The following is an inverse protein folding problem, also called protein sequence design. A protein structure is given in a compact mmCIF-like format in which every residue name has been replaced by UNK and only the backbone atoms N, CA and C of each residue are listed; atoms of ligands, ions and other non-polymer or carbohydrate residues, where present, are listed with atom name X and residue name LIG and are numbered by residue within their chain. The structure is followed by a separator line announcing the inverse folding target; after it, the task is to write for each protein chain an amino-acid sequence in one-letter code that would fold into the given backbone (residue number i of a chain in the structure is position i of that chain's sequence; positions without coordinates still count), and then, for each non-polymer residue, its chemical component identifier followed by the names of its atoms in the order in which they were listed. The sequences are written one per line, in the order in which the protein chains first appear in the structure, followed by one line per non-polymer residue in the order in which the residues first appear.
data_IF_381979144879
#
_entry.id   IF_381979144879
#
_cell.length_a   1.000
_cell.length_b   1.000
_cell.length_c   1.000
_cell.angle_alpha   90.00
_cell.angle_beta   90.00
_cell.angle_gamma   90.00
#
_symmetry.space_group_name_H-M   'P 1'
#
loop_
_entity.id
_entity.type
_entity.pdbx_description
1 polymer ?
#
# COMPACT_ATOMS: atom_id res chain seq x y z
N UNK A 1 11.92 -20.82 -23.72
CA UNK A 1 11.21 -20.92 -22.57
C UNK A 1 12.61 -21.92 -21.68
N UNK A 2 13.50 -22.70 -22.34
CA UNK A 2 14.19 -23.37 -22.11
C UNK A 2 15.55 -23.08 -21.12
N UNK A 3 15.26 -21.41 -21.03
CA UNK A 3 16.91 -21.25 -19.64
C UNK A 3 16.06 -20.72 -18.56
N UNK A 4 14.36 -21.19 -18.10
CA UNK A 4 13.61 -20.14 -17.26
C UNK A 4 13.30 -21.15 -16.71
N UNK A 5 13.70 -22.78 -16.10
CA UNK A 5 12.57 -24.34 -15.76
C UNK A 5 13.52 -23.95 -14.65
N UNK A 6 15.15 -24.31 -14.32
CA UNK A 6 15.76 -24.59 -13.21
C UNK A 6 16.88 -23.45 -12.85
N UNK A 7 17.09 -22.66 -13.80
CA UNK A 7 18.43 -21.51 -13.85
C UNK A 7 17.38 -19.89 -13.74
N UNK A 8 16.08 -19.74 -14.29
CA UNK A 8 15.48 -18.40 -14.04
C UNK A 8 15.16 -17.90 -13.30
N UNK A 9 14.13 -19.24 -11.97
CA UNK A 9 14.32 -18.06 -10.94
C UNK A 9 15.10 -18.10 -9.72
N UNK A 10 16.23 -18.79 -9.43
CA UNK A 10 17.48 -18.45 -9.08
C UNK A 10 18.18 -17.58 -9.63
N UNK A 11 18.71 -17.08 -10.97
CA UNK A 11 18.96 -15.96 -10.93
C UNK A 11 18.09 -14.83 -10.77
N UNK A 12 17.07 -14.67 -11.21
CA UNK A 12 15.54 -13.76 -10.41
C UNK A 12 16.06 -13.44 -8.88
N UNK A 13 16.30 -14.69 -8.25
CA UNK A 13 16.45 -14.52 -6.18
C UNK A 13 17.95 -13.87 -6.70
N UNK A 14 19.04 -14.24 -7.28
CA UNK A 14 20.39 -13.68 -7.02
C UNK A 14 20.57 -12.20 -7.71
N UNK A 15 19.77 -12.11 -8.73
CA UNK A 15 19.96 -10.64 -9.04
C UNK A 15 19.12 -9.52 -7.75
N UNK A 16 18.25 -9.75 -7.45
CA UNK A 16 17.45 -9.04 -6.29
C UNK A 16 18.55 -9.12 -5.20
N UNK A 17 18.70 -10.80 -4.74
CA UNK A 17 20.03 -10.18 -3.70
C UNK A 17 21.05 -9.36 -3.73
N UNK A 18 21.67 -9.48 -4.63
CA UNK A 18 22.76 -8.24 -5.43
C UNK A 18 21.92 -7.10 -5.08
N UNK A 19 21.25 -6.37 -5.97
CA UNK A 19 20.31 -5.24 -5.77
C UNK A 19 20.38 -5.00 -4.05
N UNK A 20 19.36 -5.85 -3.73
CA UNK A 20 19.92 -5.64 -2.56
C UNK A 20 20.75 -5.17 -1.29
N UNK A 21 22.06 -5.89 -1.36
CA UNK A 21 23.10 -5.77 -1.13
C UNK A 21 24.00 -3.77 -1.59
N UNK A 22 23.34 -4.01 -2.65
CA UNK A 22 23.97 -2.48 -3.19
C UNK A 22 23.54 -1.64 -2.40
N UNK A 23 21.70 -1.70 -2.44
CA UNK A 23 21.47 -0.56 -1.54
C UNK A 23 21.28 -0.38 -0.02
N UNK A 24 21.97 -1.73 0.76
CA UNK A 24 22.27 -1.99 1.75
C UNK A 24 23.36 -0.99 2.29
N UNK A 25 24.53 -1.12 1.18
CA UNK A 25 25.91 -0.66 1.27
C UNK A 25 25.59 1.01 0.88
N UNK A 26 24.77 1.37 0.02
CA UNK A 26 24.25 3.16 -0.15
C UNK A 26 23.81 3.38 1.02
N UNK A 27 22.71 3.08 1.71
CA UNK A 27 22.20 3.24 2.86
C UNK A 27 23.01 3.29 3.76
N UNK A 28 23.90 2.06 4.20
CA UNK A 28 24.69 2.63 5.49
C UNK A 28 25.64 3.93 5.04
N UNK A 29 26.32 3.74 3.93
CA UNK A 29 27.75 4.92 3.61
C UNK A 29 26.97 6.26 3.17
N UNK A 30 25.74 6.69 3.18
CA UNK A 30 24.89 7.61 2.30
C UNK A 30 23.86 8.31 3.26
N UNK A 31 22.97 7.15 3.38
CA UNK A 31 21.12 7.39 3.48
C UNK A 31 21.55 7.94 5.87
N UNK A 32 22.37 7.18 6.41
CA UNK A 32 22.49 7.64 7.37
C UNK A 32 23.17 8.84 7.44
N UNK A 33 22.19 10.44 7.56
CA UNK A 33 23.43 11.62 7.96
C UNK A 33 22.16 12.02 8.83
N UNK A 34 22.43 10.93 9.90
CA UNK A 34 21.57 11.97 11.51
C UNK A 34 22.92 13.14 11.26
N UNK A 35 22.15 14.01 11.01
CA UNK A 35 22.23 15.18 11.17
C UNK A 35 22.42 15.39 12.54
N UNK A 36 24.01 15.83 13.08
CA UNK A 36 24.63 16.21 14.08
C UNK A 36 24.50 17.73 14.63
N UNK A 37 23.01 18.11 14.07
CA UNK A 37 22.56 19.19 14.82
C UNK A 37 21.75 19.24 15.77
N UNK A 38 22.04 18.57 16.62
CA UNK A 38 21.57 18.84 18.45
C UNK A 38 22.47 19.47 18.82
N UNK A 39 23.79 19.43 18.49
CA UNK A 39 24.53 20.31 18.91
C UNK A 39 23.79 21.65 18.63
N UNK A 40 23.07 22.38 17.96
CA UNK A 40 22.33 23.81 17.92
C UNK A 40 20.90 24.01 18.17
N UNK A 41 20.49 22.97 18.55
CA UNK A 41 18.80 23.27 19.54
C UNK A 41 19.27 23.32 21.03
N UNK A 42 19.66 24.77 21.08
CA UNK A 42 19.42 25.49 22.48
C UNK A 42 17.59 25.17 22.92
N UNK A 43 17.59 24.42 23.45
CA UNK A 43 16.33 24.05 24.22
C UNK A 43 16.84 22.27 24.53
N UNK A 44 16.81 21.81 25.28
CA UNK A 44 16.64 20.27 25.65
C UNK A 44 15.46 19.98 26.10
N UNK A 45 14.66 19.97 24.53
CA UNK A 45 13.22 19.24 24.67
C UNK A 45 14.17 17.55 25.43
N UNK A 46 14.05 17.22 25.94
CA UNK A 46 14.18 15.56 26.87
C UNK A 46 13.10 15.17 26.16
N UNK A 47 13.16 14.61 25.25
CA UNK A 47 12.23 13.67 24.20
C UNK A 47 12.57 12.15 24.72
N UNK A 48 12.71 11.65 26.19
CA UNK A 48 12.75 10.71 26.72
C UNK A 48 11.39 9.99 26.91
N UNK A 49 11.15 9.72 25.35
CA UNK A 49 10.03 8.81 24.60
C UNK A 49 10.22 7.89 24.82
N UNK A 50 9.45 6.81 26.03
CA UNK A 50 9.33 5.27 25.56
C UNK A 50 8.03 5.21 25.27
N UNK A 51 7.84 4.22 23.75
CA UNK A 51 6.48 3.90 23.30
C UNK A 51 6.08 2.53 24.26
N UNK A 52 4.74 2.89 25.03
CA UNK A 52 4.08 1.98 25.85
C UNK A 52 2.81 1.26 25.47
N UNK A 53 2.71 -0.22 25.65
CA UNK A 53 1.15 -0.49 25.62
C UNK A 53 -0.08 0.76 25.75
N UNK A 54 0.36 1.01 26.80
CA UNK A 54 -0.80 2.74 27.18
C UNK A 54 -1.26 3.45 25.80
N UNK A 55 0.38 3.53 24.95
CA UNK A 55 -0.19 4.15 23.63
C UNK A 55 -0.83 3.39 22.14
N UNK A 56 -1.37 2.65 22.42
CA UNK A 56 -2.08 1.42 21.71
C UNK A 56 -3.59 1.51 21.99
N UNK A 57 -3.38 1.99 23.56
CA UNK A 57 -4.70 1.44 23.97
C UNK A 57 -5.47 3.20 24.20
N UNK A 58 -4.73 4.24 23.57
CA UNK A 58 -5.20 5.43 23.50
C UNK A 58 -5.07 5.78 21.83
N UNK A 59 -4.72 5.09 21.05
CA UNK A 59 -5.18 5.02 19.71
C UNK A 59 -6.26 4.81 19.06
N UNK A 60 -6.48 3.76 19.86
CA UNK A 60 -7.83 3.01 19.78
C UNK A 60 -9.27 3.97 20.35
N UNK A 61 -9.19 5.06 20.70
CA UNK A 61 -9.92 6.29 21.33
C UNK A 61 -10.44 6.94 19.95
N UNK A 62 -9.43 7.32 18.90
CA UNK A 62 -9.32 7.97 18.02
C UNK A 62 -10.02 7.48 17.02
N UNK A 63 -11.75 7.89 16.95
CA UNK A 63 -12.57 7.24 16.02
C UNK A 63 -12.30 6.78 14.74
N UNK A 64 -11.62 8.36 14.28
CA UNK A 64 -10.86 7.99 12.94
C UNK A 64 -9.62 7.02 12.26
N UNK A 65 -9.09 7.05 13.32
CA UNK A 65 -7.81 6.18 12.96
C UNK A 65 -8.90 4.74 13.25
N UNK A 66 -9.17 4.24 13.93
CA UNK A 66 -10.21 2.83 14.01
C UNK A 66 -10.70 2.72 13.01
N UNK A 67 -11.34 3.58 12.17
CA UNK A 67 -12.29 3.41 10.85
C UNK A 67 -11.35 3.64 9.74
N UNK A 68 -10.25 3.93 9.61
CA UNK A 68 -8.99 4.14 8.92
C UNK A 68 -8.47 2.43 9.03
N UNK A 69 -8.46 2.45 10.38
CA UNK A 69 -7.44 0.76 10.20
C UNK A 69 -8.47 -0.49 10.07
N UNK A 70 -9.67 -0.06 10.08
CA UNK A 70 -10.79 -1.33 9.57
C UNK A 70 -10.66 -1.64 8.15
N UNK A 71 -10.51 -0.04 7.55
CA UNK A 71 -10.45 -0.03 6.04
C UNK A 71 -9.60 -0.63 5.38
N UNK A 72 -8.20 -0.24 6.50
CA UNK A 72 -6.98 -1.18 5.91
C UNK A 72 -7.24 -2.68 5.78
N UNK A 73 -7.82 -2.90 6.70
CA UNK A 73 -8.11 -4.92 7.36
C UNK A 73 -8.75 -5.05 5.60
N UNK A 74 -9.43 -4.56 5.28
CA UNK A 74 -10.43 -4.45 4.04
C UNK A 74 -9.62 -4.70 2.77
N UNK A 75 -9.00 -3.43 2.99
CA UNK A 75 -8.00 -3.03 1.70
C UNK A 75 -7.04 -3.88 1.58
N UNK A 76 -6.02 -4.83 2.76
CA UNK A 76 -5.38 -5.65 2.37
C UNK A 76 -6.10 -7.02 2.38
N UNK A 77 -7.17 -7.49 2.66
CA UNK A 77 -8.12 -8.53 1.93
C UNK A 77 -7.97 -8.55 0.70
N UNK A 78 -8.90 -7.09 -0.33
CA UNK A 78 -9.31 -6.95 -1.44
C UNK A 78 -7.56 -7.25 -2.84
N UNK A 79 -6.48 -6.39 -2.14
CA UNK A 79 -5.26 -6.13 -2.51
C UNK A 79 -4.49 -7.28 -3.02
N UNK A 80 -4.52 -8.36 -1.68
CA UNK A 80 -3.77 -9.57 -1.29
C UNK A 80 -4.58 -10.63 -2.72
N UNK A 81 -5.62 -10.58 -2.10
CA UNK A 81 -6.83 -11.51 -3.36
C UNK A 81 -6.14 -11.36 -4.58
N UNK A 82 -6.54 -10.04 -4.97
CA UNK A 82 -6.38 -9.96 -6.41
C UNK A 82 -4.67 -9.55 -7.05
N UNK A 83 -3.22 -9.51 -5.75
CA UNK A 83 -2.08 -9.79 -6.17
C UNK A 83 -1.92 -11.17 -6.60
N UNK A 84 -2.29 -11.75 -6.09
CA UNK A 84 -2.00 -14.04 -5.86
C UNK A 84 -2.87 -14.22 -6.60
N UNK A 85 -4.25 -13.95 -7.00
CA UNK A 85 -5.23 -14.61 -7.91
C UNK A 85 -5.90 -13.86 -9.37
N UNK A 86 -5.12 -12.94 -9.48
CA UNK A 86 -5.42 -12.54 -11.09
C UNK A 86 -5.03 -12.57 -11.89
N UNK A 87 -3.94 -13.04 -11.50
CA UNK A 87 -3.19 -13.45 -12.93
C UNK A 87 -3.41 -15.11 -13.29
N UNK A 88 -4.06 -15.73 -12.37
CA UNK A 88 -4.57 -17.23 -12.75
C UNK A 88 -5.99 -16.58 -12.92
N UNK A 89 -6.74 -15.70 -12.51
CA UNK A 89 -7.99 -15.79 -13.50
C UNK A 89 -7.87 -15.16 -14.64
N UNK A 90 -7.03 -14.42 -14.76
CA UNK A 90 -6.78 -13.96 -16.08
C UNK A 90 -6.65 -15.22 -17.17
N UNK A 91 -5.59 -15.61 -16.68
CA UNK A 91 -5.19 -16.98 -17.35
C UNK A 91 -6.50 -17.63 -17.62
N UNK A 92 -6.87 -18.52 -16.60
CA UNK A 92 -8.52 -19.42 -16.80
C UNK A 92 -9.27 -18.30 -18.52
N UNK A 93 -8.93 -17.37 -18.10
CA UNK A 93 -9.98 -16.42 -19.01
C UNK A 93 -9.71 -16.31 -20.57
N UNK A 94 -8.09 -16.06 -20.86
CA UNK A 94 -7.83 -15.70 -22.02
C UNK A 94 -7.21 -16.67 -22.27
N UNK A 95 -6.78 -18.04 -21.91
CA UNK A 95 -5.92 -19.40 -22.00
C UNK A 95 -4.96 -18.91 -22.33
N UNK A 96 -4.17 -17.81 -21.97
CA UNK A 96 -2.78 -18.04 -22.78
C UNK A 96 -2.04 -16.77 -20.79
N UNK A 97 -1.65 -17.87 -20.78
CA UNK A 97 -0.76 -17.10 -19.34
C UNK A 97 0.27 -16.26 -19.09
N UNK A 98 1.15 -15.82 -20.21
CA UNK A 98 2.36 -15.14 -21.07
C UNK A 98 0.98 -13.49 -21.03
N UNK A 99 0.25 -13.71 -21.77
CA UNK A 99 -0.97 -12.05 -22.18
C UNK A 99 -1.61 -12.07 -20.30
N UNK A 100 -1.98 -13.31 -19.75
CA UNK A 100 -2.47 -12.46 -18.37
C UNK A 100 -1.63 -12.03 -17.31
N UNK A 101 0.11 -12.27 -17.56
CA UNK A 101 1.12 -11.87 -16.61
C UNK A 101 1.26 -10.34 -17.28
N UNK A 102 1.25 -10.14 -18.65
CA UNK A 102 1.47 -8.81 -19.21
C UNK A 102 0.27 -7.97 -19.28
N UNK A 103 -1.15 -8.49 -19.10
CA UNK A 103 -2.13 -7.59 -19.22
C UNK A 103 -2.44 -6.98 -17.45
N UNK A 104 -1.52 -7.66 -16.60
CA UNK A 104 -1.89 -7.13 -15.20
C UNK A 104 -0.69 -6.44 -14.83
N UNK A 105 0.41 -6.84 -15.07
CA UNK A 105 1.97 -5.69 -14.54
C UNK A 105 1.31 -4.38 -15.88
N UNK A 106 0.95 -4.55 -16.65
CA UNK A 106 0.30 -3.13 -17.28
C UNK A 106 -0.60 -2.14 -16.84
N UNK A 107 -1.63 -2.80 -15.99
CA UNK A 107 -2.62 -2.73 -15.31
C UNK A 107 -2.04 -2.50 -14.17
N UNK A 108 -1.52 -2.35 -13.45
CA UNK A 108 -0.77 -2.60 -12.41
C UNK A 108 0.42 -1.31 -12.33
N UNK A 109 0.57 -0.67 -13.24
CA UNK A 109 1.56 0.32 -13.69
C UNK A 109 0.85 1.81 -13.04
N UNK A 110 -0.10 1.57 -13.31
CA UNK A 110 -1.24 2.95 -12.70
C UNK A 110 -1.58 3.37 -11.20
N UNK A 111 -1.01 1.88 -10.84
CA UNK A 111 -1.06 2.18 -8.79
C UNK A 111 0.15 3.58 -8.93
N UNK A 112 1.23 3.83 -9.35
CA UNK A 112 2.35 4.39 -8.52
C UNK A 112 1.62 5.87 -8.94
N UNK A 113 1.41 6.25 -10.22
CA UNK A 113 1.03 7.69 -10.49
C UNK A 113 -0.38 8.10 -9.52
N UNK A 114 -1.30 6.95 -9.53
CA UNK A 114 -1.81 7.09 -8.34
C UNK A 114 -2.26 7.51 -7.29
N UNK A 115 -1.39 6.88 -6.81
CA UNK A 115 -1.29 7.28 -5.25
C UNK A 115 -0.33 8.26 -5.27
N UNK A 116 0.41 8.87 -5.86
CA UNK A 116 1.28 10.21 -5.61
C UNK A 116 -0.05 11.55 -6.27
N UNK A 117 -1.15 10.72 -7.65
CA UNK A 117 -2.19 11.96 -7.38
C UNK A 117 -3.23 12.16 -6.45
N UNK A 118 -3.58 11.01 -5.83
CA UNK A 118 -4.54 11.00 -4.57
C UNK A 118 -3.67 11.64 -3.66
N UNK A 119 -2.74 11.48 -3.26
CA UNK A 119 -2.14 12.65 -1.62
C UNK A 119 -1.76 13.80 -2.67
N UNK A 120 -1.56 14.43 -3.75
CA UNK A 120 -1.44 15.78 -4.18
C UNK A 120 -3.14 15.98 -4.19
N UNK A 121 -4.17 15.56 -4.57
CA UNK A 121 -5.46 16.45 -5.02
C UNK A 121 -6.12 15.94 -3.23
N UNK A 122 -5.99 15.60 -2.88
CA UNK A 122 -6.04 15.37 -1.46
C UNK A 122 -5.55 16.75 -0.42
N UNK A 123 -4.08 16.81 -0.72
CA UNK A 123 -3.77 17.84 -0.15
C UNK A 123 -4.39 19.40 -0.41
N UNK A 124 -4.25 19.38 -1.46
CA UNK A 124 -4.88 20.49 -2.71
C UNK A 124 -6.83 21.50 -2.12
N UNK A 125 -7.39 20.00 -1.47
CA UNK A 125 -9.09 19.73 -1.17
C UNK A 125 -8.23 20.41 0.23
N UNK A 126 -7.46 19.59 1.19
CA UNK A 126 -7.56 20.16 2.55
C UNK A 126 -6.87 21.63 2.32
N UNK A 127 -6.25 22.16 2.20
CA UNK A 127 -5.48 23.64 1.68
C UNK A 127 -6.91 24.51 1.44
N UNK A 128 -7.72 24.00 0.90
CA UNK A 128 -8.56 24.52 0.37
C UNK A 128 -9.42 24.45 1.92
N UNK A 129 -9.08 24.47 2.70
CA UNK A 129 -10.47 24.53 3.88
C UNK A 129 -11.20 23.76 3.93
N UNK A 130 -11.20 22.70 3.04
CA UNK A 130 -11.97 21.21 3.67
C UNK A 130 -11.50 20.51 4.57
N UNK A 131 -11.84 20.26 5.09
CA UNK A 131 -11.15 19.20 6.78
C UNK A 131 -11.17 17.91 6.49
N UNK A 132 -12.06 17.21 5.52
CA UNK A 132 -12.46 16.00 5.04
C UNK A 132 -11.81 15.35 3.54
N UNK A 133 -11.32 16.34 3.14
CA UNK A 133 -10.89 16.68 1.49
C UNK A 133 -10.03 15.30 1.05
N UNK A 134 -9.18 15.13 1.99
CA UNK A 134 -8.14 13.53 1.59
C UNK A 134 -9.34 12.74 1.78
N UNK A 135 -10.01 12.20 2.92
CA UNK A 135 -11.09 10.59 3.17
C UNK A 135 -11.81 11.01 1.58
N UNK A 136 -12.55 11.96 1.34
CA UNK A 136 -13.21 11.80 0.22
C UNK A 136 -12.40 11.82 -0.90
N UNK A 137 -11.65 12.61 -1.31
CA UNK A 137 -11.07 11.83 -2.39
C UNK A 137 -10.61 10.28 -2.26
N UNK A 138 -9.98 9.86 -1.09
CA UNK A 138 -9.68 8.35 -0.97
C UNK A 138 -10.96 7.86 -1.72
N UNK A 139 -12.06 7.92 -0.65
CA UNK A 139 -13.43 7.18 -1.13
C UNK A 139 -13.97 6.86 -2.22
N UNK A 140 -13.74 8.47 -3.20
CA UNK A 140 -14.06 8.20 -4.56
C UNK A 140 -13.41 7.68 -5.44
N UNK A 141 -12.10 7.56 -5.05
CA UNK A 141 -10.91 7.09 -6.00
C UNK A 141 -11.14 5.34 -5.93
N UNK A 142 -11.72 4.93 -4.69
CA UNK A 142 -11.48 3.76 -4.16
C UNK A 142 -13.06 3.56 -4.92
N UNK A 143 -13.62 3.81 -4.92
CA UNK A 143 -15.48 3.03 -5.43
C UNK A 143 -15.16 3.31 -6.86
N UNK A 144 -14.93 4.53 -7.49
CA UNK A 144 -14.62 4.00 -8.58
C UNK A 144 -13.56 3.47 -9.41
N UNK A 145 -12.48 3.22 -8.83
CA UNK A 145 -11.35 2.13 -8.80
C UNK A 145 -11.98 0.54 -9.07
N UNK A 146 -12.69 0.08 -7.85
CA UNK A 146 -13.37 -0.76 -7.62
C UNK A 146 -14.53 -1.36 -9.00
N UNK A 147 -14.82 -0.27 -9.25
CA UNK A 147 -16.00 -0.34 -10.30
C UNK A 147 -15.05 -0.47 -11.64
N UNK A 148 -13.81 0.03 -11.85
CA UNK A 148 -13.04 -0.20 -13.10
C UNK A 148 -12.30 -1.41 -13.16
N UNK A 149 -11.96 -1.77 -11.70
CA UNK A 149 -11.38 -3.19 -11.82
C UNK A 149 -12.21 -4.16 -12.04
N UNK A 150 -13.78 -3.88 -11.29
CA UNK A 150 -15.03 -4.91 -11.97
C UNK A 150 -14.73 -5.04 -13.50
N UNK A 151 -14.91 -4.01 -14.36
CA UNK A 151 -15.14 -4.14 -15.46
C UNK A 151 -13.85 -4.64 -16.68
N UNK A 152 -12.41 -4.64 -15.87
CA UNK A 152 -11.36 -5.03 -15.95
C UNK A 152 -11.42 -6.49 -15.85
N UNK A 153 -11.19 -7.26 -14.70
CA UNK A 153 -12.14 -8.91 -14.61
C UNK A 153 -13.04 -9.27 -15.91
N UNK A 154 -14.25 -8.54 -16.15
CA UNK A 154 -15.28 -9.36 -16.62
C UNK A 154 -14.78 -8.87 -18.42
N UNK A 155 -14.27 -7.94 -18.86
CA UNK A 155 -13.61 -7.99 -19.82
C UNK A 155 -12.24 -7.01 -19.88
N UNK A 156 -11.20 -7.73 -20.29
CA UNK A 156 -9.96 -7.79 -19.74
C UNK A 156 -9.28 -6.67 -20.73
N UNK A 157 -9.96 -5.85 -20.38
CA UNK A 157 -9.27 -4.67 -21.67
C UNK A 157 -8.54 -3.31 -20.68
N UNK A 158 -7.46 -3.43 -20.88
CA UNK A 158 -6.19 -2.59 -20.51
C UNK A 158 -6.51 -1.14 -19.59
N UNK A 159 -7.20 -0.63 -20.59
CA UNK A 159 -7.57 0.70 -20.36
C UNK A 159 -8.58 0.72 -18.74
N UNK A 160 -9.21 -0.33 -18.58
CA UNK A 160 -10.06 -0.70 -17.36
C UNK A 160 -9.00 -0.73 -15.93
N UNK A 161 -7.89 -2.03 -16.47
CA UNK A 161 -7.09 -1.87 -15.38
C UNK A 161 -6.53 -1.06 -14.92
N UNK A 162 -5.85 -0.10 -16.12
CA UNK A 162 -5.05 0.32 -15.16
C UNK A 162 -5.71 2.04 -14.70
N UNK A 163 -6.77 2.00 -15.14
CA UNK A 163 -7.49 2.97 -14.51
C UNK A 163 -8.44 2.99 -13.69
N UNK A 164 -8.54 1.60 -13.39
CA UNK A 164 -8.82 0.73 -12.05
C UNK A 164 -7.92 0.83 -10.73
N UNK A 165 -6.13 0.39 -11.02
CA UNK A 165 -5.07 0.58 -9.86
C UNK A 165 -4.96 1.62 -10.16
N UNK A 166 -5.16 2.94 -10.77
CA UNK A 166 -4.89 4.28 -10.65
C UNK A 166 -5.94 4.78 -9.40
N UNK A 167 -6.80 4.37 -9.89
CA UNK A 167 -8.28 5.54 -8.81
C UNK A 167 -7.91 4.48 -7.56
N UNK A 168 -8.47 3.21 -7.55
CA UNK A 168 -7.98 2.47 -6.28
C UNK A 168 -6.76 2.84 -5.22
N UNK A 169 -5.41 3.02 -5.94
CA UNK A 169 -4.68 3.56 -5.06
C UNK A 169 -4.86 4.97 -4.60
N UNK A 170 -5.99 5.75 -4.73
CA UNK A 170 -5.94 7.38 -3.90
C UNK A 170 -5.66 7.27 -2.62
N UNK A 171 -6.13 6.10 -1.98
CA UNK A 171 -6.32 6.50 -0.62
C UNK A 171 -4.96 5.76 0.19
N UNK A 172 -3.69 5.18 -0.54
CA UNK A 172 -2.33 4.96 -0.49
C UNK A 172 -1.99 6.42 0.15
N UNK A 173 -1.76 7.42 -1.52
CA UNK A 173 -1.10 8.68 -0.78
C UNK A 173 -1.60 9.26 0.10
N UNK A 174 -2.64 9.15 0.32
CA UNK A 174 -3.85 10.02 1.72
C UNK A 174 -3.44 9.46 3.12
N UNK A 175 -3.65 7.98 2.92
CA UNK A 175 -3.69 7.31 4.27
C UNK A 175 -2.64 8.34 5.72
N UNK A 176 -1.39 7.85 4.92
CA UNK A 176 -0.33 8.35 6.03
C UNK A 176 -0.65 9.91 6.29
N UNK A 177 -1.00 10.69 5.24
CA UNK A 177 -1.16 12.06 5.53
C UNK A 177 -2.28 12.45 6.62
N UNK A 178 -3.75 11.72 6.75
CA UNK A 178 -4.50 11.49 7.60
C UNK A 178 -4.24 11.09 8.90
N UNK A 179 -3.34 10.10 8.85
CA UNK A 179 -2.83 9.89 10.05
C UNK A 179 -2.14 10.77 11.06
N UNK A 180 -0.77 11.42 10.30
CA UNK A 180 -0.47 12.77 10.43
C UNK A 180 -1.55 13.98 11.17
N UNK A 181 -2.42 14.02 10.73
CA UNK A 181 -3.19 14.92 10.80
C UNK A 181 -4.22 14.81 12.11
N UNK A 182 -4.50 13.66 12.26
CA UNK A 182 -5.42 13.14 13.63
C UNK A 182 -4.45 12.63 14.84
N UNK A 183 -3.48 12.66 14.73
CA UNK A 183 -2.83 12.13 15.65
C UNK A 183 -1.40 12.71 15.80
N UNK A 184 -1.27 12.82 17.46
CA UNK A 184 -0.16 13.68 17.92
C UNK A 184 1.10 12.81 17.36
N UNK A 185 1.96 13.66 17.18
CA UNK A 185 3.50 13.46 16.69
C UNK A 185 4.40 12.03 17.62
N UNK A 186 4.12 11.98 18.89
CA UNK A 186 4.22 10.86 19.79
C UNK A 186 3.82 9.58 19.59
N UNK A 187 2.34 9.63 18.42
CA UNK A 187 2.22 8.51 18.04
C UNK A 187 1.99 8.09 17.04
N UNK A 188 2.35 8.98 15.85
CA UNK A 188 2.40 8.67 14.31
C UNK A 188 3.18 6.81 14.09
N UNK A 189 4.38 6.82 14.65
CA UNK A 189 4.54 5.89 14.71
C UNK A 189 4.13 4.39 14.33
N UNK A 190 3.32 4.55 16.01
CA UNK A 190 2.48 3.33 16.26
C UNK A 190 1.37 3.20 15.51
N UNK A 191 1.10 4.10 14.99
CA UNK A 191 -0.47 4.23 14.04
C UNK A 191 -0.02 3.58 12.29
N UNK A 192 1.32 3.90 12.59
CA UNK A 192 1.94 3.37 10.88
C UNK A 192 1.81 1.65 11.39
N UNK A 193 3.06 1.45 12.46
CA UNK A 193 3.08 0.17 12.65
C UNK A 193 1.90 -0.64 13.05
N UNK A 194 1.13 0.25 13.64
CA UNK A 194 -0.54 -0.85 13.66
C UNK A 194 -1.20 -0.87 12.33
N UNK A 195 -0.87 -0.33 11.54
CA UNK A 195 -1.73 -0.31 10.04
C UNK A 195 -0.77 -1.06 9.26
N UNK A 196 0.57 -1.37 9.08
CA UNK A 196 1.26 -2.54 8.85
C UNK A 196 1.02 -4.11 9.19
N UNK A 197 0.52 -4.41 10.51
CA UNK A 197 -0.17 -5.18 11.14
C UNK A 197 -1.73 -5.59 10.21
N UNK A 198 -2.39 -4.61 10.93
CA UNK A 198 -3.76 -4.76 9.98
C UNK A 198 -3.98 -4.85 8.85
N UNK A 199 -2.83 -4.73 7.85
CA UNK A 199 -2.77 -4.90 6.36
C UNK A 199 -2.49 -6.21 6.66
N UNK A 200 -1.14 -6.73 7.36
CA UNK A 200 -0.68 -7.98 7.04
C UNK A 200 -1.98 -8.94 7.58
N UNK A 201 -2.91 -8.45 8.47
CA UNK A 201 -3.82 -9.72 8.90
C UNK A 201 -4.98 -9.64 7.71
N UNK A 202 -4.98 -8.47 7.34
CA UNK A 202 -6.14 -8.50 5.83
C UNK A 202 -5.72 -9.12 4.81
N UNK A 203 -4.53 -9.67 4.84
CA UNK A 203 -3.90 -10.01 3.54
C UNK A 203 -3.53 -11.67 3.86
N UNK A 204 -3.59 -12.19 5.38
CA UNK A 204 -3.67 -13.19 5.63
C UNK A 204 -5.45 -14.08 5.59
N UNK A 205 -6.09 -13.09 5.88
CA UNK A 205 -7.62 -13.05 5.73
C UNK A 205 -8.28 -13.49 3.98
N UNK A 206 -7.50 -12.77 3.10
CA UNK A 206 -7.68 -12.68 1.82
C UNK A 206 -7.53 -13.84 1.25
N UNK A 207 -6.50 -14.08 1.55
CA UNK A 207 -5.93 -15.48 0.99
C UNK A 207 -6.72 -16.70 1.41
N UNK A 208 -6.58 -16.99 2.48
CA UNK A 208 -7.22 -17.69 3.06
C UNK A 208 -8.37 -17.93 2.58
N UNK A 209 -9.60 -17.30 2.65
CA UNK A 209 -11.15 -17.35 2.24
C UNK A 209 -10.64 -17.75 0.30
N UNK A 210 -10.17 -16.98 -0.05
CA UNK A 210 -9.89 -17.68 -1.61
C UNK A 210 -9.33 -18.64 -1.86
N UNK A 211 -8.74 -19.11 -1.41
CA UNK A 211 -8.04 -20.57 -1.24
C UNK A 211 -9.06 -21.79 -0.67
N UNK A 212 -9.70 -21.58 0.35
CA UNK A 212 -11.11 -22.02 0.58
C UNK A 212 -12.01 -21.92 0.09
N UNK A 213 -12.50 -21.37 -0.81
CA UNK A 213 -13.66 -20.88 -1.99
C UNK A 213 -13.27 -21.85 -3.16
N UNK A 214 -12.01 -21.68 -3.42
CA UNK A 214 -11.20 -22.46 -4.84
C UNK A 214 -11.04 -23.74 -4.79
N UNK A 215 -11.06 -24.55 -3.34
CA UNK A 215 -10.76 -25.96 -2.60
C UNK A 215 -11.97 -27.09 -3.10
N UNK A 216 -13.17 -26.45 -4.24
CA UNK A 216 -14.37 -27.09 -4.30
C UNK A 216 -14.14 -27.15 -5.58
#
# INVERSE_FOLDING_TARGET
VVFGGITGWRVGFLTASILGLIVLVGYTKIGINISVTSAKFNKALDYNYKITFQDLTQLFKIRTVVGILLFVVCSGIATSTLANWSVFYLNLKLNNKGMAILLYLIAGLGALPGAVMGGSLGDSYFKLGRIKGRVIISMVGVVCGTAFLLNFYLSPFILFGLAGFFLAFFSTGNQFAIFTDVTPPKLRGTVNSMSGIMTNVGRIIGNLLVSTLYQI
#
